data_IF_845970684704
#
_entry.id   IF_845970684704
#
_cell.length_a   1.000
_cell.length_b   1.000
_cell.length_c   1.000
_cell.angle_alpha   90.00
_cell.angle_beta   90.00
_cell.angle_gamma   90.00
#
_symmetry.space_group_name_H-M   'P 1'
#
loop_
_entity.id
_entity.type
_entity.pdbx_description
1 polymer ?
#
# COMPACT_ATOMS: atom_id res chain seq x y z
N UNK A 1 54.22 21.25 -21.57
CA UNK A 1 53.90 20.45 -22.89
C UNK A 1 54.10 19.23 -23.04
N UNK A 2 53.45 18.65 -23.21
CA UNK A 2 53.25 17.09 -23.84
C UNK A 2 54.11 16.49 -24.49
N UNK A 3 53.99 15.09 -23.91
CA UNK A 3 53.52 13.86 -24.63
C UNK A 3 54.17 12.56 -23.59
N UNK A 4 53.27 11.65 -23.34
CA UNK A 4 52.32 10.30 -24.10
C UNK A 4 53.33 9.48 -24.13
N UNK A 5 53.10 8.43 -23.73
CA UNK A 5 52.70 6.84 -23.93
C UNK A 5 54.88 6.18 -24.27
N UNK A 6 54.57 5.18 -23.08
CA UNK A 6 54.43 3.53 -24.08
C UNK A 6 54.22 2.73 -22.71
N UNK A 7 53.47 1.28 -23.29
CA UNK A 7 52.98 0.26 -22.88
C UNK A 7 53.97 -1.03 -22.95
N UNK A 8 53.81 -2.31 -22.27
CA UNK A 8 54.17 -3.38 -22.38
C UNK A 8 55.01 -3.75 -22.85
N UNK A 9 55.97 -4.57 -22.11
CA UNK A 9 57.17 -5.55 -22.18
C UNK A 9 57.58 -5.84 -21.00
N UNK A 10 57.65 -7.56 -20.46
CA UNK A 10 57.53 -9.08 -20.91
C UNK A 10 57.95 -9.30 -19.67
N UNK A 11 57.06 -10.58 -19.77
CA UNK A 11 57.65 -11.99 -19.02
C UNK A 11 59.30 -12.09 -18.66
N UNK A 12 59.26 -12.52 -17.22
CA UNK A 12 60.32 -13.40 -16.74
C UNK A 12 59.68 -14.26 -15.53
N UNK A 13 59.00 -15.70 -15.84
CA UNK A 13 58.64 -16.36 -15.56
C UNK A 13 59.69 -16.91 -14.84
N UNK A 14 60.70 -17.70 -13.70
CA UNK A 14 60.70 -18.51 -12.93
C UNK A 14 61.66 -19.04 -11.57
N UNK A 15 60.74 -20.08 -10.38
CA UNK A 15 61.66 -20.76 -9.98
C UNK A 15 61.77 -19.64 -8.52
N UNK A 16 61.41 -19.67 -7.62
CA UNK A 16 61.93 -19.38 -5.99
C UNK A 16 61.14 -19.48 -5.05
N UNK A 17 59.76 -19.23 -5.02
CA UNK A 17 58.96 -19.34 -3.96
C UNK A 17 57.98 -20.77 -2.69
N UNK A 18 58.13 -21.69 -4.11
CA UNK A 18 57.57 -22.91 -2.88
C UNK A 18 58.89 -23.46 -2.27
N UNK A 19 59.62 -23.04 -1.43
CA UNK A 19 60.93 -23.81 -0.32
C UNK A 19 61.09 -23.33 1.29
N UNK A 20 60.55 -22.10 1.35
CA UNK A 20 60.85 -21.73 2.87
C UNK A 20 59.56 -21.64 3.43
N UNK A 21 58.50 -22.38 3.62
CA UNK A 21 57.09 -21.55 4.89
C UNK A 21 57.21 -22.63 5.84
N UNK A 22 58.19 -23.74 6.07
CA UNK A 22 58.07 -24.22 7.41
C UNK A 22 59.17 -24.73 8.38
N UNK A 23 59.85 -23.31 8.84
CA UNK A 23 60.89 -23.64 9.89
C UNK A 23 60.44 -22.75 10.82
N UNK A 24 59.88 -21.51 11.04
CA UNK A 24 59.37 -20.91 12.74
C UNK A 24 58.75 -20.93 13.75
N UNK A 25 58.13 -22.18 13.50
CA UNK A 25 57.57 -22.61 14.66
C UNK A 25 58.73 -23.79 15.70
N UNK A 26 59.38 -23.05 16.61
CA UNK A 26 60.14 -23.46 18.07
C UNK A 26 61.07 -22.63 18.53
N UNK A 27 60.83 -21.97 19.28
CA UNK A 27 61.73 -21.48 20.39
C UNK A 27 60.47 -20.44 21.64
N UNK A 28 60.65 -21.34 22.65
CA UNK A 28 59.65 -21.39 23.77
C UNK A 28 60.31 -21.64 25.00
N UNK A 29 60.22 -20.22 26.01
CA UNK A 29 60.03 -20.41 27.69
C UNK A 29 59.15 -19.36 28.26
N UNK A 30 57.72 -19.62 29.02
CA UNK A 30 57.17 -20.37 29.66
C UNK A 30 56.73 -19.51 31.08
N UNK A 31 55.73 -19.72 31.50
CA UNK A 31 55.12 -19.59 33.14
C UNK A 31 53.80 -19.29 32.86
N UNK A 32 52.91 -19.95 33.96
CA UNK A 32 52.41 -21.03 34.30
C UNK A 32 51.37 -21.43 34.62
N UNK A 33 50.84 -22.45 34.99
CA UNK A 33 49.67 -23.50 34.73
C UNK A 33 48.52 -23.44 35.99
N UNK A 34 47.06 -23.56 35.27
CA UNK A 34 46.60 -24.25 36.58
C UNK A 34 45.20 -24.69 36.10
N UNK A 35 44.55 -25.83 35.66
CA UNK A 35 43.46 -26.11 35.47
C UNK A 35 41.78 -25.79 34.89
N UNK A 36 41.81 -26.69 33.95
CA UNK A 36 40.47 -26.97 32.95
C UNK A 36 40.04 -28.11 33.67
N UNK A 37 38.93 -27.71 34.10
CA UNK A 37 37.67 -28.79 33.90
C UNK A 37 36.24 -28.50 32.91
N UNK A 38 36.44 -29.54 31.90
CA UNK A 38 35.94 -29.23 30.67
C UNK A 38 34.06 -29.23 31.14
N UNK A 39 33.20 -28.95 30.60
CA UNK A 39 32.45 -29.21 30.80
C UNK A 39 31.63 -28.17 29.21
N UNK A 40 31.26 -29.06 27.69
CA UNK A 40 30.63 -28.84 26.89
C UNK A 40 29.14 -27.56 27.23
N UNK A 41 29.54 -26.11 26.92
CA UNK A 41 28.42 -25.42 27.07
C UNK A 41 27.93 -25.55 25.17
N UNK A 42 26.72 -25.94 25.57
CA UNK A 42 25.74 -26.13 24.46
C UNK A 42 25.49 -24.69 24.12
N UNK A 43 25.84 -23.65 23.98
CA UNK A 43 25.38 -22.30 23.20
C UNK A 43 24.44 -22.43 21.64
N UNK A 44 23.04 -22.59 22.15
CA UNK A 44 21.74 -22.52 21.12
C UNK A 44 21.77 -20.77 21.21
N UNK A 45 21.91 -20.34 20.51
CA UNK A 45 21.48 -18.69 20.37
C UNK A 45 20.48 -19.20 19.45
N UNK A 46 19.18 -18.69 20.09
CA UNK A 46 18.33 -18.03 19.32
C UNK A 46 17.96 -16.98 18.66
N UNK A 47 17.81 -17.30 17.21
CA UNK A 47 17.75 -15.87 16.16
C UNK A 47 16.57 -15.74 16.52
N UNK A 48 16.91 -14.22 17.44
CA UNK A 48 15.87 -13.21 17.43
C UNK A 48 15.78 -12.61 16.37
N UNK A 49 15.07 -12.49 15.32
CA UNK A 49 14.48 -11.77 14.56
C UNK A 49 14.21 -10.67 14.54
N UNK A 50 14.90 -9.88 14.73
CA UNK A 50 14.51 -7.87 14.71
C UNK A 50 13.94 -7.95 13.72
N UNK A 51 12.47 -8.10 14.30
CA UNK A 51 11.40 -7.30 13.63
C UNK A 51 12.11 -5.67 13.49
N UNK A 52 12.44 -5.47 12.63
CA UNK A 52 12.46 -3.85 12.24
C UNK A 52 10.81 -3.36 12.30
N UNK A 53 10.87 -2.34 13.16
CA UNK A 53 9.27 -1.89 12.91
C UNK A 53 8.83 -1.15 11.88
N UNK A 54 8.25 -1.90 11.31
CA UNK A 54 7.35 -1.19 10.18
C UNK A 54 7.26 0.16 10.18
N UNK A 55 7.18 1.21 9.35
CA UNK A 55 6.62 2.44 9.28
C UNK A 55 4.80 1.93 8.89
N UNK A 56 4.33 2.76 10.44
CA UNK A 56 2.77 2.73 9.93
C UNK A 56 2.18 3.96 9.23
N UNK A 57 1.38 3.99 8.45
CA UNK A 57 0.24 4.76 7.58
C UNK A 57 -1.18 4.00 7.78
N UNK A 58 -1.77 5.24 8.22
CA UNK A 58 -3.23 5.15 8.61
C UNK A 58 -3.82 6.24 7.63
N UNK A 59 -4.65 6.03 6.28
CA UNK A 59 -5.26 7.39 5.60
C UNK A 59 -6.54 7.16 5.39
N UNK A 60 -7.19 8.34 5.85
CA UNK A 60 -8.75 8.32 5.61
C UNK A 60 -9.16 9.17 4.48
N UNK A 61 -9.99 8.88 3.67
CA UNK A 61 -10.64 9.74 2.68
C UNK A 61 -12.22 9.72 3.10
N UNK A 62 -12.24 11.41 3.00
CA UNK A 62 -13.78 11.51 3.15
C UNK A 62 -14.22 11.87 2.14
N UNK A 63 -15.06 11.17 1.50
CA UNK A 63 -15.75 11.08 0.38
C UNK A 63 -16.84 12.00 0.21
N UNK A 64 -17.05 12.71 -0.98
CA UNK A 64 -18.08 13.72 -1.27
C UNK A 64 -19.15 12.42 -2.46
N UNK A 65 -20.60 12.29 -1.64
CA UNK A 65 -21.42 11.36 -2.47
C UNK A 65 -23.07 11.85 -3.13
N UNK A 66 -22.65 13.50 -3.00
CA UNK A 66 -23.68 13.73 -3.54
C UNK A 66 -23.87 13.89 -5.04
N UNK A 67 -25.13 14.33 -5.58
CA UNK A 67 -25.63 14.05 -6.93
C UNK A 67 -24.49 14.97 -7.72
N UNK A 68 -24.04 15.91 -6.79
CA UNK A 68 -23.10 17.33 -8.18
C UNK A 68 -21.67 16.46 -8.33
N UNK A 69 -21.62 15.62 -7.77
CA UNK A 69 -20.33 14.62 -8.25
C UNK A 69 -20.57 13.81 -9.32
N UNK A 70 -21.63 13.67 -9.79
CA UNK A 70 -21.96 12.63 -10.87
C UNK A 70 -20.96 13.03 -12.09
N UNK A 71 -20.20 12.12 -12.51
CA UNK A 71 -19.34 12.09 -13.52
C UNK A 71 -18.05 12.46 -13.18
N UNK A 72 -17.68 12.98 -11.69
CA UNK A 72 -16.64 13.04 -11.16
C UNK A 72 -16.17 11.92 -10.17
N UNK A 73 -17.09 11.45 -9.47
CA UNK A 73 -16.59 10.18 -8.47
C UNK A 73 -16.08 9.26 -8.57
N UNK A 74 -16.07 8.81 -9.99
CA UNK A 74 -15.62 7.53 -10.49
C UNK A 74 -13.91 8.00 -10.30
N UNK A 75 -13.76 9.37 -11.08
CA UNK A 75 -11.94 9.87 -11.37
C UNK A 75 -11.85 10.10 -9.93
N UNK A 76 -12.53 10.39 -8.72
CA UNK A 76 -12.37 10.44 -7.17
C UNK A 76 -12.37 9.23 -6.75
N UNK A 77 -12.92 7.84 -7.01
CA UNK A 77 -12.69 6.75 -6.71
C UNK A 77 -11.72 6.24 -7.51
N UNK A 78 -10.91 6.45 -8.32
CA UNK A 78 -9.44 5.81 -9.39
C UNK A 78 -8.27 6.77 -8.47
N UNK A 79 -8.26 8.13 -8.20
CA UNK A 79 -7.66 8.56 -7.23
C UNK A 79 -7.48 8.20 -5.91
N UNK A 80 -8.54 7.58 -4.80
CA UNK A 80 -8.41 7.63 -3.67
C UNK A 80 -7.35 6.24 -4.16
N UNK A 81 -8.12 5.19 -4.84
CA UNK A 81 -7.22 3.95 -5.04
C UNK A 81 -5.51 4.14 -5.64
N UNK A 82 -5.14 5.39 -6.54
CA UNK A 82 -3.47 5.62 -6.63
C UNK A 82 -2.90 6.13 -5.35
N UNK A 83 -3.64 7.10 -4.62
CA UNK A 83 -3.14 7.65 -3.60
C UNK A 83 -2.91 5.91 -2.88
N UNK A 84 -3.28 5.46 -2.08
CA UNK A 84 -3.50 4.26 -0.97
C UNK A 84 -2.00 3.56 -1.45
N UNK A 85 -2.25 3.38 -2.60
CA UNK A 85 -1.06 2.27 -3.54
C UNK A 85 0.01 3.15 -3.59
N UNK A 86 0.43 4.81 -3.74
CA UNK A 86 1.00 5.44 -3.78
C UNK A 86 2.20 5.39 -2.12
N UNK A 87 1.21 5.65 -1.16
CA UNK A 87 1.30 5.65 -0.19
C UNK A 87 1.77 4.35 0.82
N UNK A 88 1.83 3.27 -0.31
CA UNK A 88 1.70 1.82 0.63
C UNK A 88 3.67 1.49 -0.08
N UNK A 89 3.86 2.29 -1.55
CA UNK A 89 4.99 2.44 -1.93
C UNK A 89 6.15 2.37 -0.98
N UNK A 90 6.29 2.57 0.04
CA UNK A 90 7.04 3.45 0.80
C UNK A 90 7.91 1.99 0.75
N UNK A 91 9.71 2.60 1.35
CA UNK A 91 10.72 1.52 1.65
C UNK A 91 11.21 1.83 3.09
N UNK A 92 11.70 0.81 3.86
CA UNK A 92 10.73 -0.39 4.36
C UNK A 92 9.55 -0.37 3.72
N UNK A 93 8.77 -1.85 3.28
CA UNK A 93 7.21 -1.28 2.90
C UNK A 93 6.48 -1.14 4.43
N UNK A 94 5.22 -0.34 4.37
CA UNK A 94 5.08 0.50 5.73
C UNK A 94 3.88 -1.04 5.71
N UNK A 95 3.26 -0.48 7.06
CA UNK A 95 2.20 -1.33 7.32
C UNK A 95 1.07 -0.12 7.06
N UNK A 96 0.09 -0.42 6.04
CA UNK A 96 -0.80 0.80 5.72
C UNK A 96 -2.11 0.04 6.05
N UNK A 97 -3.25 1.13 6.51
CA UNK A 97 -4.35 1.08 7.01
C UNK A 97 -5.28 2.03 6.16
N UNK A 98 -6.69 1.89 5.48
CA UNK A 98 -7.27 2.74 4.61
C UNK A 98 -8.74 2.19 5.34
N UNK A 99 -9.24 4.07 5.90
CA UNK A 99 -10.59 4.07 6.39
C UNK A 99 -11.50 5.08 5.49
N UNK A 100 -12.56 5.03 5.60
CA UNK A 100 -13.77 6.12 4.26
C UNK A 100 -14.78 6.43 5.12
N UNK A 101 -15.01 7.93 4.89
CA UNK A 101 -16.05 8.61 5.37
C UNK A 101 -16.91 9.22 4.13
N UNK A 102 -17.97 8.62 3.77
CA UNK A 102 -18.87 8.75 2.45
C UNK A 102 -19.84 9.68 3.28
N UNK A 103 -19.82 10.95 2.27
CA UNK A 103 -21.01 11.96 3.00
C UNK A 103 -21.94 12.44 1.77
N UNK A 104 -22.97 12.79 2.59
CA UNK A 104 -23.86 13.76 1.86
C UNK A 104 -24.27 14.51 2.84
N UNK A 105 -25.50 15.50 2.26
CA UNK A 105 -26.31 16.89 2.96
C UNK A 105 -27.22 16.24 4.26
N UNK A 106 -27.55 17.02 4.90
CA UNK A 106 -28.52 16.90 6.05
C UNK A 106 -30.00 16.21 5.04
N UNK A 107 -30.60 15.51 6.13
CA UNK A 107 -32.30 15.24 4.68
C UNK A 107 -31.67 14.60 3.86
N UNK A 108 -30.47 13.53 3.55
CA UNK A 108 -30.13 12.69 2.48
C UNK A 108 -30.35 11.65 3.46
N UNK A 109 -30.13 10.18 2.27
CA UNK A 109 -30.06 8.68 3.09
C UNK A 109 -29.12 8.59 4.14
N UNK A 110 -28.06 9.53 4.58
CA UNK A 110 -27.38 9.47 5.29
C UNK A 110 -26.53 11.13 5.29
N UNK A 111 -25.64 11.90 6.49
CA UNK A 111 -25.18 12.34 6.64
C UNK A 111 -23.56 12.15 6.04
N UNK A 112 -23.28 11.15 7.03
CA UNK A 112 -21.95 10.30 6.58
C UNK A 112 -22.12 8.93 7.23
N UNK A 113 -21.42 8.26 6.10
CA UNK A 113 -20.81 6.62 6.43
C UNK A 113 -19.38 6.45 7.07
N UNK A 114 -19.51 5.76 7.98
CA UNK A 114 -17.92 5.33 8.40
C UNK A 114 -17.47 4.22 8.05
N UNK A 115 -16.47 4.07 7.80
CA UNK A 115 -15.98 2.46 7.37
C UNK A 115 -14.74 2.80 8.20
N UNK A 116 -14.33 2.36 9.19
CA UNK A 116 -13.04 2.31 9.72
C UNK A 116 -11.88 1.73 9.17
N UNK A 117 -10.55 1.88 9.96
CA UNK A 117 -9.07 2.18 9.51
C UNK A 117 -9.43 0.50 9.06
N UNK A 118 -8.66 -0.16 8.14
CA UNK A 118 -8.79 -1.61 7.32
C UNK A 118 -7.39 -2.01 7.26
N UNK A 119 -6.54 -3.11 7.41
CA UNK A 119 -5.30 -3.02 5.97
C UNK A 119 -5.93 -4.14 4.63
N UNK A 120 -7.26 -3.97 4.84
CA UNK A 120 -7.80 -4.86 3.65
C UNK A 120 -8.18 -3.85 2.66
N UNK A 121 -7.55 -3.24 2.06
CA UNK A 121 -7.74 -2.38 0.96
C UNK A 121 -8.40 -2.56 -0.30
N UNK A 122 -8.31 -3.80 -0.29
CA UNK A 122 -9.36 -4.53 -1.82
C UNK A 122 -11.01 -4.12 -1.31
N UNK A 123 -10.91 -5.12 0.06
CA UNK A 123 -12.17 -4.62 0.80
C UNK A 123 -12.89 -3.47 0.95
N UNK A 124 -11.91 -2.23 1.13
CA UNK A 124 -12.14 -0.99 1.32
C UNK A 124 -12.34 -0.45 -0.29
N UNK A 125 -11.56 -0.62 -1.37
CA UNK A 125 -12.11 -0.33 -2.75
C UNK A 125 -13.27 -1.09 -3.20
N UNK A 126 -13.34 -2.11 -3.05
CA UNK A 126 -14.91 -2.39 -2.88
C UNK A 126 -16.23 -1.71 -2.24
N UNK A 127 -15.91 -1.75 -1.07
CA UNK A 127 -17.28 -0.51 -0.61
C UNK A 127 -17.07 0.75 -1.16
N UNK A 128 -15.84 1.21 -1.44
CA UNK A 128 -15.83 2.34 -2.13
C UNK A 128 -16.24 2.79 -3.56
N UNK A 129 -16.14 1.70 -3.91
CA UNK A 129 -16.88 1.35 -5.47
C UNK A 129 -18.81 1.43 -5.66
N UNK A 130 -19.31 0.79 -4.00
CA UNK A 130 -20.60 0.75 -4.02
C UNK A 130 -21.07 2.23 -3.77
N UNK A 131 -20.76 3.31 -3.39
CA UNK A 131 -20.69 4.42 -3.63
C UNK A 131 -21.48 5.11 -4.72
N UNK A 132 -22.64 5.54 -4.72
CA UNK A 132 -23.15 6.52 -5.94
C UNK A 132 -23.59 7.81 -5.46
N UNK A 133 -23.12 8.71 -6.63
CA UNK A 133 -23.56 10.27 -6.12
C UNK A 133 -25.13 10.53 -6.66
N UNK A 134 -25.75 10.68 -4.76
CA UNK A 134 -27.32 10.90 -5.01
C UNK A 134 -26.97 11.67 -3.67
N UNK A 135 -28.12 12.43 -3.83
CA UNK A 135 -28.76 13.40 -2.62
C UNK A 135 -28.14 14.94 -2.92
N UNK A 136 -28.32 15.19 -1.72
CA UNK A 136 -27.85 17.19 -1.80
C UNK A 136 -28.80 17.62 -2.35
N UNK A 137 -28.86 18.85 -2.80
CA UNK A 137 -30.26 19.33 -3.76
C UNK A 137 -29.50 20.92 -3.65
N UNK A 138 -28.89 21.58 -2.45
CA UNK A 138 -28.48 22.73 -1.93
C UNK A 138 -26.99 22.63 -2.27
N UNK A 139 -26.09 23.39 -2.67
CA UNK A 139 -24.47 23.72 -2.09
C UNK A 139 -24.95 24.58 -0.98
N UNK A 140 -24.01 25.17 0.14
CA UNK A 140 -23.15 23.96 0.52
C UNK A 140 -23.42 22.56 0.88
N UNK A 141 -22.43 21.77 1.45
CA UNK A 141 -22.92 20.29 1.83
C UNK A 141 -21.75 20.00 3.06
N UNK A 142 -22.87 18.76 3.69
CA UNK A 142 -22.11 18.68 5.21
C UNK A 142 -20.45 18.12 5.26
N UNK A 143 -19.21 18.81 4.82
CA UNK A 143 -18.44 18.86 4.90
C UNK A 143 -17.92 18.85 6.62
N UNK A 144 -17.95 19.80 6.97
CA UNK A 144 -18.00 19.48 8.58
C UNK A 144 -18.24 18.70 9.31
N UNK A 145 -19.33 18.03 9.12
CA UNK A 145 -20.14 16.59 9.63
C UNK A 145 -18.99 15.27 9.55
N UNK A 146 -18.13 15.15 8.09
CA UNK A 146 -17.88 14.45 7.19
C UNK A 146 -16.10 14.26 7.95
N UNK A 147 -15.65 15.88 8.10
CA UNK A 147 -14.74 16.60 8.53
C UNK A 147 -14.08 15.52 10.59
N UNK A 148 -15.34 16.43 11.03
CA UNK A 148 -15.59 15.87 12.67
C UNK A 148 -15.87 14.15 12.49
N UNK A 149 -16.32 13.31 11.90
CA UNK A 149 -16.21 12.43 11.71
C UNK A 149 -15.29 11.43 11.71
N UNK A 150 -14.21 11.96 10.31
CA UNK A 150 -13.19 11.34 10.12
C UNK A 150 -11.79 11.70 11.57
N UNK A 151 -12.19 12.63 12.13
CA UNK A 151 -11.52 13.39 13.02
C UNK A 151 -11.43 12.18 14.57
N UNK A 152 -12.79 12.15 14.53
CA UNK A 152 -13.63 11.51 16.33
C UNK A 152 -14.56 10.75 15.95
N UNK A 153 -14.27 9.56 15.10
CA UNK A 153 -15.48 8.13 14.85
C UNK A 153 -13.89 7.09 14.32
N UNK A 154 -13.27 7.54 13.64
CA UNK A 154 -12.08 6.92 13.12
C UNK A 154 -11.40 6.68 14.31
N UNK A 155 -11.10 4.94 14.29
CA UNK A 155 -10.05 4.26 15.66
C UNK A 155 -9.01 4.64 15.23
N UNK A 156 -8.10 5.65 15.08
CA UNK A 156 -6.84 6.32 14.77
C UNK A 156 -6.02 5.57 16.12
N UNK A 157 -4.66 5.14 15.33
CA UNK A 157 -3.93 4.22 16.18
C UNK A 157 -3.26 6.15 17.11
N UNK A 158 -2.68 5.34 18.25
CA UNK A 158 -2.14 6.50 19.83
C UNK A 158 -1.07 6.25 19.26
N UNK A 159 -0.51 5.36 18.32
CA UNK A 159 1.42 5.41 18.06
C UNK A 159 1.58 6.68 17.68
N UNK A 160 2.78 7.46 17.88
CA UNK A 160 3.00 8.51 17.51
C UNK A 160 4.10 8.98 16.30
N UNK A 161 4.33 7.65 16.05
CA UNK A 161 5.17 7.48 14.84
C UNK A 161 4.53 7.00 13.99
N UNK A 162 2.87 7.22 13.77
CA UNK A 162 1.81 6.20 13.14
C UNK A 162 2.13 7.80 12.09
N UNK A 163 2.44 7.73 10.73
CA UNK A 163 1.80 8.95 9.92
C UNK A 163 0.00 8.66 9.70
N UNK A 164 -0.77 9.72 9.82
CA UNK A 164 -1.68 9.79 9.75
C UNK A 164 -2.49 10.94 8.88
N UNK A 165 -3.24 10.71 7.73
CA UNK A 165 -3.24 11.49 7.06
C UNK A 165 -5.19 11.53 6.37
N UNK A 166 -5.82 12.39 6.39
CA UNK A 166 -7.08 12.59 6.11
C UNK A 166 -7.24 13.15 4.43
N UNK A 167 -7.45 12.60 3.47
CA UNK A 167 -7.56 13.28 2.45
C UNK A 167 -9.37 13.61 2.33
N UNK A 168 -9.92 14.90 2.05
CA UNK A 168 -11.55 15.16 1.96
C UNK A 168 -11.06 15.44 0.39
N UNK A 169 -12.13 15.04 -0.14
CA UNK A 169 -12.16 14.39 -1.43
C UNK A 169 -13.81 15.07 -1.96
N UNK A 170 -14.05 16.09 -3.03
CA UNK A 170 -15.74 16.67 -3.36
C UNK A 170 -15.60 18.03 -4.34
N UNK A 171 -16.59 18.19 -4.62
CA UNK A 171 -16.79 19.19 -5.40
C UNK A 171 -17.82 20.53 -4.62
N UNK A 172 -17.79 20.39 -3.39
CA UNK A 172 -18.82 22.08 -2.94
C UNK A 172 -18.14 22.28 -1.93
N UNK A 173 -18.26 23.94 -1.19
CA UNK A 173 -17.53 23.87 0.15
C UNK A 173 -18.38 23.58 1.11
N UNK A 174 -18.08 23.84 2.63
CA UNK A 174 -18.76 23.18 3.36
C UNK A 174 -20.03 24.14 4.13
N UNK A 175 -21.27 23.68 4.62
CA UNK A 175 -22.46 24.58 4.92
C UNK A 175 -21.91 25.27 6.25
N UNK A 176 -21.77 26.70 6.72
CA UNK A 176 -21.70 27.53 7.67
C UNK A 176 -22.36 27.80 8.72
N UNK A 177 -23.54 27.55 8.41
CA UNK A 177 -25.15 27.99 8.83
C UNK A 177 -25.70 27.38 9.86
N UNK A 178 -25.35 26.07 9.11
CA UNK A 178 -26.03 24.80 10.22
C UNK A 178 -25.79 24.67 11.82
N UNK A 179 -26.67 24.85 12.35
CA UNK A 179 -26.89 25.00 13.98
C UNK A 179 -26.68 23.61 14.47
N UNK A 180 -25.41 23.89 15.80
CA UNK A 180 -25.31 22.89 16.96
C UNK A 180 -23.99 21.90 16.28
N UNK A 181 -23.12 22.34 15.35
CA UNK A 181 -22.27 21.78 14.34
C UNK A 181 -20.70 22.32 14.93
N UNK A 182 -20.01 21.77 14.74
CA UNK A 182 -18.19 21.78 15.12
C UNK A 182 -18.24 22.42 13.33
N UNK A 183 -17.36 23.46 13.55
CA UNK A 183 -16.96 23.70 12.01
C UNK A 183 -15.81 23.36 12.15
N UNK A 184 -15.02 23.18 11.00
CA UNK A 184 -13.91 23.00 10.31
C UNK A 184 -12.53 23.46 10.98
N UNK A 185 -12.30 24.82 11.59
CA UNK A 185 -11.66 25.55 12.41
C UNK A 185 -10.96 24.88 13.54
N UNK A 186 -12.59 24.08 14.14
CA UNK A 186 -12.53 23.43 15.58
C UNK A 186 -12.06 22.19 15.67
N UNK A 187 -12.40 21.64 14.21
CA UNK A 187 -12.49 20.10 14.19
C UNK A 187 -10.47 19.96 13.19
N UNK A 188 -10.26 21.10 12.50
CA UNK A 188 -8.84 21.11 12.46
C UNK A 188 -7.93 20.86 13.47
N UNK A 189 -8.10 21.62 14.85
CA UNK A 189 -7.61 21.94 15.66
C UNK A 189 -7.28 20.37 16.62
N UNK A 190 -8.85 20.09 16.50
CA UNK A 190 -8.17 18.72 16.86
C UNK A 190 -7.64 17.42 16.40
N UNK A 191 -7.80 17.81 14.95
CA UNK A 191 -6.90 17.03 14.49
C UNK A 191 -5.23 17.01 14.42
N UNK A 192 -4.66 18.20 14.43
CA UNK A 192 -3.88 19.10 14.48
C UNK A 192 -3.13 18.56 16.24
N UNK A 193 -4.11 18.36 17.14
CA UNK A 193 -3.63 17.91 18.43
C UNK A 193 -3.31 16.50 18.43
N UNK A 194 -4.12 15.53 17.87
CA UNK A 194 -3.77 14.27 17.12
C UNK A 194 -2.84 13.83 16.42
N UNK A 195 -2.00 14.73 16.03
CA UNK A 195 -1.19 14.82 14.69
C UNK A 195 -1.47 14.07 13.45
N UNK A 196 -2.59 14.46 13.20
CA UNK A 196 -3.38 13.84 11.79
C UNK A 196 -3.52 15.20 10.62
N UNK A 197 -2.87 14.63 9.32
CA UNK A 197 -2.86 15.91 8.75
C UNK A 197 -4.14 16.05 7.62
N UNK A 198 -4.72 16.80 7.23
CA UNK A 198 -5.91 17.09 6.29
C UNK A 198 -5.54 17.76 4.75
N UNK A 199 -5.02 16.83 4.19
CA UNK A 199 -5.53 17.30 2.52
C UNK A 199 -6.85 17.14 2.13
N UNK A 200 -6.65 18.24 1.10
CA UNK A 200 -7.60 18.53 0.13
C UNK A 200 -7.96 18.04 -1.37
N UNK A 201 -8.71 17.75 -2.02
CA UNK A 201 -8.53 16.81 -3.71
C UNK A 201 -9.93 17.66 -3.96
N UNK A 202 -10.18 18.75 -4.47
CA UNK A 202 -11.36 19.10 -5.18
C UNK A 202 -11.44 18.81 -6.67
N UNK A 203 -12.29 18.00 -6.06
CA UNK A 203 -12.91 17.51 -7.85
C UNK A 203 -13.75 18.77 -8.55
N UNK A 204 -13.70 19.08 -10.00
CA UNK A 204 -14.04 20.19 -10.98
C UNK A 204 -13.36 21.21 -10.31
N UNK A 205 -13.79 22.46 -10.37
CA UNK A 205 -13.24 23.66 -10.62
C UNK A 205 -13.62 24.92 -9.82
N UNK A 206 -14.74 24.76 -9.01
CA UNK A 206 -15.55 25.65 -8.23
C UNK A 206 -15.02 26.72 -7.20
N UNK A 207 -15.09 28.05 -7.50
CA UNK A 207 -13.92 29.06 -6.61
C UNK A 207 -14.26 28.91 -5.41
N UNK A 208 -15.47 28.74 -5.01
CA UNK A 208 -15.89 29.36 -3.73
C UNK A 208 -15.81 27.78 -2.69
N UNK A 209 -15.51 27.01 -3.43
CA UNK A 209 -15.04 25.61 -3.27
C UNK A 209 -13.49 25.66 -2.86
N UNK A 210 -12.72 26.06 -3.79
CA UNK A 210 -11.50 26.33 -4.03
C UNK A 210 -10.67 27.05 -2.63
N UNK A 211 -11.79 28.31 -2.89
CA UNK A 211 -11.29 29.04 -1.50
C UNK A 211 -11.58 28.37 0.02
N UNK A 212 -12.12 27.64 0.07
CA UNK A 212 -12.44 26.84 1.42
C UNK A 212 -11.49 25.63 1.79
N UNK A 213 -11.48 24.84 0.61
CA UNK A 213 -10.64 23.89 0.56
C UNK A 213 -9.06 24.18 0.71
N UNK A 214 -8.63 24.99 0.31
CA UNK A 214 -7.42 25.45 0.47
C UNK A 214 -7.13 26.13 1.77
N UNK A 215 -8.31 26.62 2.36
CA UNK A 215 -8.39 27.31 4.17
C UNK A 215 -8.00 26.12 4.84
N UNK A 216 -9.24 24.99 4.70
CA UNK A 216 -9.24 23.54 5.24
C UNK A 216 -7.56 23.10 5.89
N UNK A 217 -6.62 23.09 4.13
CA UNK A 217 -5.23 22.73 3.88
C UNK A 217 -4.91 23.68 5.11
N UNK A 218 -4.65 24.46 4.94
CA UNK A 218 -4.03 25.50 5.40
C UNK A 218 -4.14 25.41 6.64
N UNK A 219 -5.06 25.78 7.08
CA UNK A 219 -5.28 25.48 8.91
C UNK A 219 -4.93 24.29 9.53
N UNK A 220 -4.35 22.93 8.89
CA UNK A 220 -4.16 21.67 9.07
C UNK A 220 -2.53 21.41 8.80
N UNK A 221 -1.64 22.12 8.17
CA UNK A 221 -0.72 22.04 7.51
C UNK A 221 -0.38 20.84 6.33
N UNK A 222 -2.01 20.81 5.78
CA UNK A 222 -2.07 19.60 4.54
C UNK A 222 -1.69 20.70 3.48
N UNK A 223 -2.19 19.87 2.20
CA UNK A 223 -1.99 20.78 1.00
C UNK A 223 -3.36 20.31 0.23
N UNK A 224 -3.56 21.35 -1.06
CA UNK A 224 -4.92 21.37 -1.49
C UNK A 224 -4.22 20.84 -2.96
N UNK A 225 -4.90 20.42 -3.41
CA UNK A 225 -5.06 19.63 -4.92
C UNK A 225 -6.16 19.41 -5.60
N UNK A 226 -5.99 19.84 -6.81
CA UNK A 226 -7.59 19.77 -7.98
C UNK A 226 -7.56 18.51 -8.73
N UNK A 227 -8.50 18.43 -9.27
CA UNK A 227 -8.83 17.34 -10.11
C UNK A 227 -9.94 18.07 -11.03
N UNK A 228 -10.00 17.57 -12.58
CA UNK A 228 -10.43 18.49 -13.41
C UNK A 228 -12.14 17.47 -13.86
N UNK A 229 -12.64 18.52 -14.62
CA UNK A 229 -14.03 17.60 -14.36
C UNK A 229 -13.74 16.73 -15.82
N UNK A 230 -12.66 16.97 -16.67
CA UNK A 230 -12.46 15.35 -17.35
C UNK A 230 -11.95 14.19 -17.11
N UNK A 231 -11.77 14.21 -15.53
CA UNK A 231 -11.31 13.34 -15.26
C UNK A 231 -9.73 13.06 -15.47
N UNK A 232 -9.02 13.69 -16.15
CA UNK A 232 -8.21 13.37 -16.40
C UNK A 232 -7.03 13.64 -15.71
N UNK A 233 -6.84 13.09 -14.35
CA UNK A 233 -5.69 12.92 -13.72
C UNK A 233 -4.99 11.82 -14.80
N UNK A 234 -3.95 12.02 -15.27
CA UNK A 234 -3.54 11.45 -16.87
C UNK A 234 -3.15 10.03 -16.34
N UNK A 235 -4.08 9.17 -16.43
CA UNK A 235 -3.67 7.46 -16.03
C UNK A 235 -3.60 7.32 -17.96
N UNK A 236 -2.37 7.71 -17.99
CA UNK A 236 -1.40 7.22 -19.32
C UNK A 236 -2.14 5.81 -19.75
N UNK A 237 -2.95 5.83 -20.08
CA UNK A 237 -3.24 4.62 -20.59
C UNK A 237 -2.00 3.82 -21.21
N UNK A 238 -1.76 2.52 -20.80
CA UNK A 238 -0.23 2.09 -21.23
C UNK A 238 -0.74 0.68 -22.25
N UNK A 239 0.20 -0.05 -22.96
CA UNK A 239 -0.28 -1.39 -23.78
C UNK A 239 -0.18 -2.38 -22.59
N UNK A 240 0.31 -1.92 -21.48
CA UNK A 240 0.69 -2.93 -20.21
C UNK A 240 -1.06 -3.58 -18.89
N UNK A 241 -1.77 -2.38 -19.28
CA UNK A 241 -3.04 -2.49 -18.52
C UNK A 241 -3.65 -3.43 -18.48
N UNK A 242 -3.96 -4.11 -19.58
CA UNK A 242 -4.96 -4.99 -20.06
C UNK A 242 -4.06 -6.73 -19.48
N UNK A 243 -3.18 -6.70 -20.21
CA UNK A 243 -2.12 -8.11 -19.74
C UNK A 243 -2.75 -8.05 -18.13
N UNK A 244 -1.28 -6.86 -17.24
CA UNK A 244 -1.43 -6.54 -16.01
C UNK A 244 -3.37 -7.31 -15.11
N UNK A 245 -3.78 -6.32 -15.73
CA UNK A 245 -5.57 -6.29 -15.06
C UNK A 245 -6.27 -8.20 -15.21
N UNK A 246 -5.86 -8.64 -16.38
CA UNK A 246 -5.01 -10.32 -16.58
C UNK A 246 -5.00 -11.13 -15.79
N UNK A 247 -3.78 -10.78 -15.41
CA UNK A 247 -2.66 -11.18 -14.65
C UNK A 247 -3.03 -11.06 -12.74
N UNK A 248 -3.80 -10.19 -13.07
CA UNK A 248 -4.15 -9.86 -11.39
C UNK A 248 -5.11 -10.57 -11.07
N UNK A 249 -6.19 -10.85 -11.96
CA UNK A 249 -7.08 -11.99 -12.23
C UNK A 249 -7.07 -13.47 -12.24
N UNK A 250 -6.20 -13.92 -12.42
CA UNK A 250 -5.39 -15.04 -12.77
C UNK A 250 -4.60 -14.96 -10.87
N UNK A 251 -3.78 -14.16 -10.61
CA UNK A 251 -3.34 -14.30 -9.56
C UNK A 251 -4.43 -14.23 -8.00
N UNK A 252 -5.62 -14.15 -8.12
CA UNK A 252 -6.57 -13.84 -7.55
C UNK A 252 -7.14 -15.20 -7.12
N UNK A 253 -7.62 -15.74 -8.12
CA UNK A 253 -7.67 -17.28 -8.24
C UNK A 253 -6.97 -18.58 -7.30
N UNK A 254 -5.33 -18.13 -7.51
CA UNK A 254 -4.97 -18.93 -6.47
C UNK A 254 -4.35 -18.97 -5.30
N UNK A 255 -5.48 -17.74 -4.78
CA UNK A 255 -5.72 -17.72 -3.15
C UNK A 255 -6.52 -19.16 -2.77
N UNK A 256 -6.59 -19.45 -1.87
CA UNK A 256 -7.15 -20.86 -0.90
C UNK A 256 -7.14 -20.46 0.45
N UNK A 257 -8.73 -19.99 1.20
CA UNK A 257 -8.43 -19.53 2.74
C UNK A 257 -8.88 -20.58 3.15
N UNK A 258 -8.23 -21.03 4.44
CA UNK A 258 -8.79 -22.27 5.55
C UNK A 258 -9.29 -21.65 6.74
N UNK A 259 -9.45 -22.62 7.67
CA UNK A 259 -9.69 -22.42 9.15
C UNK A 259 -11.38 -22.73 9.76
N UNK A 260 -11.79 -22.04 10.30
CA UNK A 260 -13.47 -22.46 10.93
C UNK A 260 -14.29 -21.63 9.60
N UNK A 261 -15.95 -22.61 9.85
CA UNK A 261 -16.81 -21.93 8.75
C UNK A 261 -16.79 -20.48 8.73
N UNK A 262 -16.83 -19.86 10.16
CA UNK A 262 -16.84 -18.58 9.95
C UNK A 262 -16.18 -17.27 9.62
N UNK A 263 -14.81 -18.20 9.76
CA UNK A 263 -13.57 -17.58 8.71
C UNK A 263 -13.17 -17.66 8.06
N UNK A 264 -14.05 -18.59 7.19
CA UNK A 264 -14.08 -18.96 5.68
C UNK A 264 -15.20 -17.91 4.77
N UNK A 265 -15.91 -18.11 5.82
CA UNK A 265 -16.67 -16.93 5.32
C UNK A 265 -16.85 -15.73 5.01
N UNK A 266 -16.31 -15.01 6.26
CA UNK A 266 -15.47 -13.79 6.31
C UNK A 266 -14.60 -13.41 5.32
N UNK A 267 -13.43 -14.42 5.20
CA UNK A 267 -12.65 -14.53 3.92
C UNK A 267 -13.15 -14.69 2.41
N UNK A 268 -14.51 -15.57 2.09
CA UNK A 268 -14.93 -15.70 1.05
C UNK A 268 -15.48 -14.07 0.71
N UNK A 269 -15.79 -13.35 1.97
CA UNK A 269 -16.32 -12.16 1.37
C UNK A 269 -15.26 -11.23 0.34
N UNK A 270 -14.47 -11.22 1.56
CA UNK A 270 -12.93 -10.67 0.58
C UNK A 270 -12.97 -11.16 -0.82
N UNK A 271 -12.53 -12.58 -1.38
CA UNK A 271 -12.86 -13.01 -2.43
C UNK A 271 -13.93 -12.60 -2.74
N UNK A 272 -15.16 -12.06 -2.75
CA UNK A 272 -16.23 -11.49 -3.80
C UNK A 272 -16.12 -10.07 -3.71
N UNK A 273 -15.02 -9.67 -2.41
CA UNK A 273 -14.89 -8.03 -2.89
C UNK A 273 -13.61 -7.97 -4.18
N UNK A 274 -12.63 -8.55 -4.23
CA UNK A 274 -11.95 -8.81 -5.32
C UNK A 274 -12.48 -8.83 -6.81
N UNK A 275 -13.57 -10.22 -6.45
CA UNK A 275 -14.40 -10.70 -7.82
C UNK A 275 -14.92 -9.45 -8.41
N UNK A 276 -15.63 -8.40 -7.51
CA UNK A 276 -16.15 -7.12 -7.35
C UNK A 276 -15.27 -6.37 -8.27
N UNK A 277 -14.70 -5.93 -7.88
CA UNK A 277 -13.09 -5.07 -8.16
C UNK A 277 -12.76 -5.41 -9.39
N UNK A 278 -12.72 -6.97 -9.88
CA UNK A 278 -12.10 -6.95 -11.16
C UNK A 278 -13.42 -7.01 -12.06
N UNK A 279 -14.73 -7.21 -12.31
CA UNK A 279 -15.84 -6.37 -12.85
C UNK A 279 -16.19 -4.97 -13.16
N UNK A 280 -15.66 -3.81 -12.05
CA UNK A 280 -16.35 -2.48 -12.28
C UNK A 280 -15.39 -1.70 -12.43
N UNK A 281 -13.61 -2.26 -11.96
CA UNK A 281 -12.32 -1.37 -12.06
C UNK A 281 -11.83 -1.37 -13.60
N UNK A 282 -11.15 0.06 -13.82
CA UNK A 282 -10.67 0.33 -14.79
C UNK A 282 -9.13 -0.65 -15.22
N UNK A 283 -8.61 -1.04 -16.60
CA UNK A 283 -7.74 -1.89 -16.71
C UNK A 283 -6.27 -0.95 -15.83
N UNK A 284 -6.43 0.20 -16.03
CA UNK A 284 -5.26 0.72 -15.08
C UNK A 284 -5.06 1.09 -14.05
N UNK A 285 -6.53 1.01 -12.96
CA UNK A 285 -6.50 0.28 -11.47
C UNK A 285 -6.38 -0.84 -11.23
N UNK A 286 -6.28 -1.91 -12.03
CA UNK A 286 -6.36 -3.38 -11.95
C UNK A 286 -4.51 -3.77 -12.26
N UNK A 287 -4.07 -2.80 -13.56
CA UNK A 287 -2.93 -2.86 -13.19
C UNK A 287 -1.53 -2.68 -12.07
N UNK A 288 -2.40 -1.31 -11.23
CA UNK A 288 -1.64 -0.69 -10.35
C UNK A 288 -2.20 -1.92 -8.58
N UNK A 289 -3.26 -2.36 -8.91
CA UNK A 289 -3.75 -3.19 -7.95
C UNK A 289 -2.35 -4.31 -8.22
N UNK A 290 -2.38 -5.44 -9.54
CA UNK A 290 -1.73 -6.39 -9.97
C UNK A 290 -0.21 -6.01 -9.26
N UNK A 291 0.43 -4.61 -8.90
CA UNK A 291 1.78 -4.06 -8.61
C UNK A 291 1.94 -4.26 -7.29
N UNK A 292 0.81 -3.63 -6.55
CA UNK A 292 0.61 -3.68 -5.23
C UNK A 292 0.57 -4.80 -4.66
N UNK A 293 -0.57 -5.79 -5.24
CA UNK A 293 -0.51 -7.15 -4.45
C UNK A 293 0.23 -8.07 -4.75
N UNK A 294 1.81 -7.72 -6.06
CA UNK A 294 2.76 -8.74 -6.29
C UNK A 294 3.86 -8.09 -5.13
N UNK A 295 3.74 -7.14 -4.81
CA UNK A 295 4.60 -6.51 -3.81
C UNK A 295 4.85 -7.09 -2.38
N UNK A 296 5.88 -6.89 -1.57
CA UNK A 296 6.28 -7.03 -0.50
C UNK A 296 5.12 -6.16 0.49
N UNK A 297 4.45 -5.07 0.40
CA UNK A 297 3.72 -3.86 1.17
C UNK A 297 2.31 -4.66 0.52
N UNK A 298 1.84 -5.25 -0.32
CA UNK A 298 0.61 -5.91 -0.73
C UNK A 298 0.09 -7.33 -0.16
N UNK A 299 1.75 -7.93 0.39
CA UNK A 299 1.30 -8.80 0.94
C UNK A 299 0.44 -9.42 1.76
N UNK A 300 -0.10 -8.51 2.72
CA UNK A 300 -0.95 -8.60 3.23
C UNK A 300 -2.38 -8.29 3.60
N UNK A 301 -2.40 -7.37 2.67
CA UNK A 301 -3.62 -6.53 1.65
C UNK A 301 -4.29 -8.31 1.42
N UNK A 302 -3.36 -8.67 -0.17
CA UNK A 302 -3.69 -10.25 -0.61
C UNK A 302 -3.42 -11.78 -0.41
N UNK A 303 -2.76 -11.97 1.16
CA UNK A 303 -2.91 -13.09 1.66
C UNK A 303 -4.29 -13.20 2.93
N UNK A 304 -4.34 -11.88 3.54
CA UNK A 304 -5.17 -11.59 4.28
C UNK A 304 -4.39 -12.99 5.90
N UNK A 305 -5.18 -13.20 6.96
CA UNK A 305 -4.57 -14.36 7.63
C UNK A 305 -4.74 -15.53 7.58
N UNK A 306 -5.18 -16.07 6.96
CA UNK A 306 -5.01 -17.81 6.76
C UNK A 306 -5.51 -18.06 5.65
N UNK A 307 -4.46 -17.89 4.44
CA UNK A 307 -3.98 -18.39 3.47
C UNK A 307 -3.53 -19.73 3.79
N UNK A 308 -4.05 -20.60 2.92
CA UNK A 308 -3.31 -22.11 2.97
C UNK A 308 -2.56 -22.73 1.93
N UNK A 309 -1.83 -21.29 1.15
CA UNK A 309 -1.02 -21.76 0.06
C UNK A 309 0.09 -21.41 0.50
N UNK A 310 0.22 -19.70 1.06
CA UNK A 310 1.00 -19.56 1.66
C UNK A 310 1.54 -19.73 2.95
N UNK A 311 0.86 -20.44 3.79
CA UNK A 311 0.95 -20.78 4.77
C UNK A 311 1.72 -22.13 5.10
N UNK A 312 1.54 -23.37 3.67
CA UNK A 312 2.13 -23.90 3.82
C UNK A 312 3.43 -24.05 3.53
N UNK A 313 3.30 -23.58 2.19
CA UNK A 313 4.69 -23.15 1.13
C UNK A 313 6.25 -22.31 2.27
N UNK A 314 5.87 -21.24 2.95
CA UNK A 314 6.64 -20.74 3.61
C UNK A 314 6.68 -21.38 5.19
N UNK A 315 5.95 -22.90 5.53
CA UNK A 315 6.33 -23.45 6.84
C UNK A 315 5.63 -23.06 7.69
N UNK A 316 4.87 -22.14 7.54
CA UNK A 316 4.11 -21.86 9.08
C UNK A 316 3.35 -22.26 9.48
N UNK A 317 2.44 -23.83 8.30
CA UNK A 317 1.77 -24.57 8.68
C UNK A 317 1.94 -25.63 8.10
N UNK A 318 1.83 -27.00 9.05
CA UNK A 318 2.04 -28.27 8.57
C UNK A 318 0.76 -28.62 7.86
N UNK A 319 0.44 -28.89 6.55
CA UNK A 319 -0.44 -29.70 6.26
C UNK A 319 -1.29 -30.67 6.73
N UNK A 320 0.01 -31.47 7.23
CA UNK A 320 -0.81 -32.97 8.54
C UNK A 320 -1.63 -32.56 9.83
N UNK A 321 -1.06 -30.71 10.05
CA UNK A 321 -1.82 -30.62 10.98
C UNK A 321 -3.07 -29.97 10.80
N UNK A 322 -3.51 -29.57 9.79
CA UNK A 322 -4.89 -29.31 9.45
C UNK A 322 -5.81 -29.80 8.92
N UNK A 323 -7.34 -29.86 9.97
CA UNK A 323 -8.40 -30.50 10.39
C UNK A 323 -8.63 -30.72 9.24
N UNK A 324 -9.18 -31.62 8.04
CA UNK A 324 -10.37 -31.75 6.74
C UNK A 324 -11.25 -31.04 6.97
N UNK A 325 -12.00 -30.86 7.77
CA UNK A 325 -13.08 -29.59 7.99
C UNK A 325 -12.71 -28.52 7.69
N UNK A 326 -11.63 -28.13 8.07
CA UNK A 326 -11.04 -27.17 7.96
C UNK A 326 -10.28 -26.35 6.64
N UNK A 327 -10.14 -27.23 5.72
CA UNK A 327 -9.63 -27.00 4.45
C UNK A 327 -10.58 -26.75 2.91
N UNK A 328 -10.04 -25.43 2.06
CA UNK A 328 -11.26 -24.78 1.07
C UNK A 328 -11.87 -26.72 0.58
N UNK A 329 -13.41 -26.42 0.46
CA UNK A 329 -14.26 -27.84 -0.11
C UNK A 329 -13.92 -28.18 -1.48
N UNK A 330 -12.94 -28.16 -2.66
CA UNK A 330 -12.17 -28.66 -2.95
C UNK A 330 -11.10 -29.93 -3.14
N UNK A 331 -10.26 -29.64 -1.78
CA UNK A 331 -9.44 -30.34 -1.28
C UNK A 331 -9.65 -30.78 0.11
N UNK A 332 -10.99 -30.55 0.70
CA UNK A 332 -12.11 -32.04 1.44
C UNK A 332 -11.58 -33.32 0.96
N UNK A 333 -12.06 -33.88 -0.08
CA UNK A 333 -12.82 -34.66 -0.57
C UNK A 333 -11.40 -35.43 -1.50
N UNK A 334 -9.98 -34.67 -1.59
CA UNK A 334 -8.92 -35.22 -1.56
C UNK A 334 -7.83 -35.69 -0.57
N UNK A 335 -7.23 -36.94 -1.39
CA UNK A 335 -6.21 -37.62 -0.43
C UNK A 335 -4.90 -36.53 0.03
N UNK A 336 -4.12 -36.69 1.27
CA UNK A 336 -3.13 -36.00 1.44
C UNK A 336 -2.01 -35.54 0.50
N UNK A 337 -1.91 -36.41 -0.01
CA UNK A 337 -0.86 -36.29 -1.08
C UNK A 337 -1.21 -35.68 -2.40
N UNK A 338 -2.51 -35.60 -2.82
CA UNK A 338 -3.07 -35.01 -3.71
C UNK A 338 -3.18 -33.92 -3.16
N UNK A 339 -3.64 -33.09 -1.90
CA UNK A 339 -3.65 -32.32 -1.67
C UNK A 339 -2.51 -31.47 -1.29
N UNK A 340 -1.38 -31.92 -1.12
CA UNK A 340 -0.10 -31.23 -1.34
C UNK A 340 0.40 -30.94 -2.60
N UNK A 341 -0.28 -31.94 -3.31
CA UNK A 341 0.29 -31.65 -4.53
C UNK A 341 -0.25 -30.47 -5.28
N UNK A 342 -1.56 -30.14 -5.49
CA UNK A 342 -2.41 -28.91 -5.48
C UNK A 342 -1.77 -27.87 -4.82
N UNK A 343 -1.43 -27.88 -3.71
CA UNK A 343 -1.02 -26.91 -2.74
C UNK A 343 0.37 -26.80 -3.39
N UNK A 344 1.23 -27.04 -3.75
CA UNK A 344 2.48 -27.18 -4.30
C UNK A 344 2.35 -26.43 -5.36
N UNK A 345 1.46 -26.92 -6.98
CA UNK A 345 1.51 -26.97 -8.03
C UNK A 345 0.91 -24.85 -8.00
N UNK A 346 0.00 -24.73 -7.37
CA UNK A 346 -0.82 -23.36 -6.82
C UNK A 346 0.42 -22.21 -6.65
N UNK A 347 0.98 -22.62 -5.81
CA UNK A 347 2.40 -22.05 -5.44
C UNK A 347 3.85 -21.42 -6.74
N UNK A 348 3.67 -22.70 -6.67
CA UNK A 348 4.44 -22.06 -8.18
C UNK A 348 3.89 -21.47 -9.37
N UNK A 349 2.58 -21.55 -9.68
CA UNK A 349 1.86 -20.74 -10.37
C UNK A 349 1.62 -19.68 -9.86
N UNK A 350 1.50 -19.01 -8.67
CA UNK A 350 1.44 -17.93 -8.07
C UNK A 350 3.07 -16.89 -8.05
N UNK A 351 4.04 -17.36 -7.72
CA UNK A 351 5.02 -17.21 -7.87
C UNK A 351 5.34 -16.60 -9.23
N UNK A 352 5.24 -17.43 -10.35
CA UNK A 352 5.39 -17.46 -11.89
C UNK A 352 4.19 -16.09 -12.19
N UNK A 353 3.35 -16.03 -11.72
CA UNK A 353 2.62 -14.56 -12.17
C UNK A 353 2.45 -13.56 -11.03
N UNK A 354 3.15 -13.27 -9.97
CA UNK A 354 3.80 -12.82 -9.16
C UNK A 354 5.18 -12.13 -9.71
N UNK A 355 5.90 -12.96 -10.10
CA UNK A 355 6.99 -12.44 -11.43
C UNK A 355 7.03 -11.40 -12.96
N UNK A 356 5.82 -12.27 -13.71
CA UNK A 356 5.46 -11.69 -14.63
C UNK A 356 4.81 -10.54 -14.33
N UNK A 357 3.78 -10.31 -13.18
CA UNK A 357 3.50 -9.34 -12.96
C UNK A 357 4.55 -7.99 -12.60
N UNK A 358 5.50 -8.20 -11.84
CA UNK A 358 6.95 -7.54 -11.49
C UNK A 358 7.10 -7.34 -12.68
N UNK A 359 7.54 -7.58 -13.32
CA UNK A 359 8.03 -7.15 -14.62
C UNK A 359 7.30 -6.91 -15.76
N UNK A 360 6.05 -6.78 -15.69
CA UNK A 360 5.35 -6.17 -16.78
C UNK A 360 5.01 -4.66 -16.01
N UNK A 361 4.76 -4.66 -14.56
CA UNK A 361 5.03 -3.11 -13.81
C UNK A 361 6.11 -2.47 -14.37
N UNK A 362 6.87 -3.41 -14.15
CA UNK A 362 8.29 -2.35 -14.26
C UNK A 362 8.53 -1.31 -15.45
N UNK A 363 7.79 -1.98 -16.89
CA UNK A 363 7.97 -1.87 -18.06
C UNK A 363 6.64 -0.66 -17.80
N UNK A 364 5.69 -0.96 -17.09
CA UNK A 364 4.46 0.15 -17.62
C UNK A 364 5.17 1.55 -16.68
N UNK A 365 5.96 1.18 -15.57
CA UNK A 365 6.59 2.31 -14.57
C UNK A 365 7.61 3.13 -15.61
N UNK A 366 8.12 2.78 -16.26
CA UNK A 366 9.13 3.09 -17.34
C UNK A 366 8.60 3.72 -18.78
N UNK A 367 7.33 3.23 -18.79
CA UNK A 367 6.57 3.60 -20.17
C UNK A 367 5.96 5.01 -19.80
N UNK A 368 5.49 4.76 -18.27
CA UNK A 368 4.41 6.52 -17.98
C UNK A 368 5.74 7.42 -17.61
N UNK A 369 6.77 7.02 -16.63
CA UNK A 369 8.16 8.19 -16.78
C UNK A 369 8.27 8.74 -18.11
N UNK A 370 8.40 7.64 -18.60
CA UNK A 370 9.49 8.14 -20.05
C UNK A 370 8.21 9.20 -21.25
N UNK A 371 6.87 9.30 -21.03
CA UNK A 371 5.75 9.63 -21.69
C UNK A 371 6.01 11.01 -20.96
N UNK A 372 5.73 11.15 -19.28
CA UNK A 372 5.57 12.34 -18.62
C UNK A 372 6.80 13.33 -19.03
N UNK A 373 8.35 12.56 -18.91
CA UNK A 373 9.20 13.32 -19.32
C UNK A 373 9.03 13.68 -20.88
N UNK A 374 8.79 13.28 -21.70
CA UNK A 374 8.73 13.41 -23.00
C UNK A 374 7.62 14.77 -23.29
N UNK A 375 6.43 14.71 -22.76
CA UNK A 375 5.38 15.62 -22.48
C UNK A 375 6.36 17.43 -21.19
N UNK A 376 7.12 16.96 -20.84
CA UNK A 376 7.10 17.90 -19.47
C UNK A 376 6.05 18.40 -18.53
N UNK A 377 5.65 17.00 -18.57
CA UNK A 377 4.26 17.89 -17.17
C UNK A 377 4.18 16.60 -16.26
N UNK A 378 5.25 16.00 -16.13
CA UNK A 378 5.70 14.94 -14.86
C UNK A 378 5.35 15.83 -13.89
N UNK A 379 5.92 16.85 -13.16
CA UNK A 379 5.29 17.66 -11.76
C UNK A 379 3.91 18.00 -11.90
N UNK A 380 3.56 17.92 -12.88
CA UNK A 380 1.97 18.78 -13.12
C UNK A 380 1.29 17.86 -12.68
N UNK A 381 1.41 16.54 -12.85
CA UNK A 381 0.19 15.41 -12.68
C UNK A 381 0.02 15.64 -11.17
N UNK A 382 -0.98 14.58 -10.74
CA UNK A 382 -1.90 14.96 -9.75
C UNK A 382 -0.94 13.80 -8.77
N UNK A 383 -0.78 12.41 -9.43
CA UNK A 383 0.12 11.90 -8.48
C UNK A 383 1.22 12.07 -8.26
N UNK A 384 2.12 13.00 -8.88
CA UNK A 384 3.44 13.17 -9.08
C UNK A 384 3.23 14.50 -7.49
N UNK A 385 1.57 15.03 -7.41
CA UNK A 385 2.02 16.46 -6.32
C UNK A 385 1.40 15.57 -4.91
N UNK A 386 0.89 14.70 -5.21
CA UNK A 386 0.36 13.59 -4.15
C UNK A 386 1.56 12.82 -3.79
N UNK A 387 2.10 12.51 -4.62
CA UNK A 387 3.33 11.41 -4.27
C UNK A 387 4.63 12.32 -3.23
N UNK A 388 4.63 13.85 -3.52
CA UNK A 388 5.32 14.63 -2.98
C UNK A 388 5.62 15.33 -2.25
N UNK A 389 3.75 15.55 -1.96
CA UNK A 389 3.75 15.83 -1.08
C UNK A 389 3.06 14.74 0.68
N UNK A 390 3.01 13.62 0.05
CA UNK A 390 3.09 12.48 1.07
C UNK A 390 4.15 12.47 1.61
N UNK A 391 5.09 12.27 0.79
CA UNK A 391 6.76 12.20 1.01
C UNK A 391 7.18 12.99 1.95
N UNK A 392 7.15 13.92 1.62
CA UNK A 392 7.52 15.47 2.73
C UNK A 392 6.89 15.47 4.00
N UNK A 393 5.60 14.68 4.00
CA UNK A 393 4.61 14.41 5.32
C UNK A 393 5.75 13.24 6.00
N UNK A 394 5.36 12.47 5.42
CA UNK A 394 5.73 11.42 6.14
C UNK A 394 6.62 11.07 6.28
N UNK A 395 8.23 11.64 5.95
CA UNK A 395 9.57 12.05 6.24
C UNK A 395 9.88 12.24 7.46
N UNK A 396 8.54 13.15 8.23
CA UNK A 396 8.78 13.62 9.21
C UNK A 396 8.56 12.62 10.57
N UNK A 397 7.72 11.30 9.72
CA UNK A 397 7.89 10.14 10.76
C UNK A 397 8.87 8.89 10.78
N UNK A 398 9.97 9.90 10.11
CA UNK A 398 10.76 8.24 9.27
C UNK A 398 10.76 7.59 8.40
N UNK A 399 9.25 7.87 7.66
CA UNK A 399 8.69 6.92 6.11
C UNK A 399 9.65 7.19 4.69
N UNK A 400 10.26 6.74 4.54
CA UNK A 400 11.27 7.12 3.43
C UNK A 400 10.80 6.50 1.68
N UNK A 401 10.36 7.40 1.30
CA UNK A 401 10.17 6.91 -0.32
C UNK A 401 11.03 7.39 -1.82
N UNK A 402 11.92 6.44 -1.98
CA UNK A 402 13.22 6.09 -2.46
C UNK A 402 13.04 6.27 -3.96
N UNK A 403 11.98 6.16 -4.89
CA UNK A 403 11.31 6.20 -6.32
C UNK A 403 10.54 7.20 -6.29
N UNK A 404 10.37 7.29 -7.59
CA UNK A 404 9.65 8.27 -8.56
C UNK A 404 8.29 7.79 -7.83
N UNK A 405 6.56 8.41 -7.73
CA UNK A 405 5.69 7.70 -7.89
C UNK A 405 5.13 6.69 -8.50
N UNK A 406 4.17 5.57 -7.79
CA UNK A 406 3.82 4.93 -8.33
C UNK A 406 2.97 4.85 -9.14
N UNK A 407 3.10 4.91 -10.68
CA UNK A 407 2.01 5.26 -11.65
C UNK A 407 1.26 3.62 -11.77
#
# INVERSE_FOLDING_TARGET
>A
MKSKFFAFTLFAATAGVIAFYPTLQNLAIAKPAVNQTTHPITTTSPIATVSEKRAKIEVVFALDTTSSMSGLIQAAKENIWSIASTMASAQPAPEIKMGLVAFRDRGDSYITRVTDLSPDLDSMYATLMDYQAEGGGDGPESVNQALFDAVHKISWSQDKDSYRVIFLVGDAPPHMDYQNEQQYPQTLKDALSKGIVVNTIQAGDDPFTQTEWRRIAQLNQGSFFQVEQSGQAVAVATPFDERLASLSKEMDKTRMFYGTEEKRKALAAKSAATDKLNAVSSDAALAKRAAFNASAAGEGNFLAESELVDDISSGRVDLETVAPAALPAPLQAMEKEEQAKVIKETAEKREALRTQIAELSRQRQEFIEQRLKDSGTEEETLDYKIYSTVKAQAAEKGIVYESAPAY
#
